data_IF_461668485999
#
_entry.id   IF_461668485999
#
_cell.length_a   1.000
_cell.length_b   1.000
_cell.length_c   1.000
_cell.angle_alpha   90.00
_cell.angle_beta   90.00
_cell.angle_gamma   90.00
#
_symmetry.space_group_name_H-M   'P 1'
#
loop_
_entity.id
_entity.type
_entity.pdbx_description
1 polymer ?
#
# COMPACT_ATOMS: atom_id res chain seq x y z
N UNK A 1 -6.79 -3.37 21.40
CA UNK A 1 -7.84 -2.96 20.47
C UNK A 1 -7.54 -1.35 20.11
N UNK A 2 -7.56 -0.82 18.10
CA UNK A 2 -7.73 0.06 18.67
C UNK A 2 -9.12 0.57 18.35
N UNK A 3 -9.50 1.43 19.39
CA UNK A 3 -10.96 1.87 19.55
C UNK A 3 -11.27 2.71 18.45
N UNK A 4 -11.49 3.04 17.62
CA UNK A 4 -11.41 3.62 16.12
C UNK A 4 -13.10 3.26 16.44
N UNK A 5 -13.95 4.07 16.01
CA UNK A 5 -15.25 3.73 15.40
C UNK A 5 -15.38 4.29 14.19
N UNK A 6 -15.96 2.57 13.39
CA UNK A 6 -15.04 2.66 12.23
C UNK A 6 -15.81 3.84 11.51
N UNK A 7 -15.45 4.48 10.32
CA UNK A 7 -15.99 5.75 9.58
C UNK A 7 -16.90 5.25 8.88
N UNK A 8 -17.93 5.94 8.68
CA UNK A 8 -19.17 6.02 7.79
C UNK A 8 -19.26 5.99 6.71
N UNK A 9 -18.19 5.27 6.09
CA UNK A 9 -18.12 5.76 4.58
C UNK A 9 -17.20 4.00 4.21
N UNK A 10 -17.31 3.71 3.09
CA UNK A 10 -17.08 2.45 2.16
C UNK A 10 -15.55 2.55 2.59
N UNK A 11 -14.65 1.55 2.89
CA UNK A 11 -13.38 1.58 2.81
C UNK A 11 -12.39 0.84 2.01
N UNK A 12 -11.83 1.33 1.04
CA UNK A 12 -11.32 0.30 0.20
C UNK A 12 -9.87 -0.34 0.70
N UNK A 13 -9.75 -1.56 0.06
CA UNK A 13 -8.48 -2.52 -0.48
C UNK A 13 -8.01 -2.04 -1.72
N UNK A 14 -6.92 -1.28 -1.38
CA UNK A 14 -5.81 -1.10 -3.19
C UNK A 14 -4.99 -2.13 -3.17
N UNK A 15 -5.02 -3.48 -4.58
CA UNK A 15 -4.14 -4.27 -5.30
C UNK A 15 -3.27 -3.52 -5.64
N UNK A 16 -2.14 -3.46 -5.55
CA UNK A 16 -0.94 -2.34 -6.68
C UNK A 16 -1.13 -3.16 -7.82
N UNK A 17 -1.58 -2.63 -9.30
CA UNK A 17 -1.28 -3.13 -10.42
C UNK A 17 0.34 -3.35 -10.71
N UNK A 18 0.35 -4.24 -11.63
CA UNK A 18 1.54 -4.43 -12.31
C UNK A 18 2.27 -3.08 -13.37
N UNK A 19 3.32 -2.92 -13.33
CA UNK A 19 4.06 -2.17 -13.91
C UNK A 19 3.78 -0.35 -13.79
N UNK A 20 3.05 0.16 -12.70
CA UNK A 20 2.97 1.26 -11.85
C UNK A 20 4.02 1.65 -11.11
N UNK A 21 4.03 2.93 -11.43
CA UNK A 21 5.33 3.86 -10.94
C UNK A 21 4.85 3.89 -9.20
N UNK A 22 5.72 3.94 -8.39
CA UNK A 22 5.07 4.40 -6.92
C UNK A 22 4.36 5.59 -6.56
N UNK A 23 4.36 6.59 -7.49
CA UNK A 23 3.72 7.97 -7.31
C UNK A 23 2.69 8.23 -7.63
N UNK A 24 2.27 7.19 -8.47
CA UNK A 24 0.96 7.19 -9.09
C UNK A 24 0.16 6.10 -7.99
N UNK A 25 0.24 4.95 -6.98
CA UNK A 25 0.08 4.74 -6.01
C UNK A 25 -0.09 5.41 -4.83
N UNK A 26 0.69 6.58 -4.53
CA UNK A 26 0.81 7.45 -3.83
C UNK A 26 -0.86 8.62 -3.88
N UNK A 27 -0.87 8.72 -5.01
CA UNK A 27 -1.90 9.83 -5.57
C UNK A 27 -3.15 8.99 -5.39
N UNK A 28 -3.07 7.63 -4.89
CA UNK A 28 -5.10 6.87 -4.55
C UNK A 28 -4.89 6.94 -3.32
N UNK A 29 -4.06 7.61 -2.37
CA UNK A 29 -4.31 7.73 -1.01
C UNK A 29 -5.16 9.04 -0.87
N UNK A 30 -4.86 10.20 -1.70
CA UNK A 30 -5.43 11.42 -1.90
C UNK A 30 -7.01 11.59 -1.68
N UNK A 31 -7.31 10.46 -2.20
CA UNK A 31 -8.53 10.25 -2.12
C UNK A 31 -9.51 9.03 -0.95
N UNK A 32 -8.61 8.90 0.01
CA UNK A 32 -9.49 8.99 1.51
C UNK A 32 -9.68 7.73 1.98
N UNK A 33 -9.97 7.36 1.61
CA UNK A 33 -11.09 5.55 1.15
C UNK A 33 -10.08 4.35 1.38
N UNK A 34 -8.99 4.90 0.87
CA UNK A 34 -7.92 3.05 1.20
C UNK A 34 -8.02 3.25 2.71
N UNK A 35 -8.35 1.85 2.85
CA UNK A 35 -7.56 1.67 4.27
C UNK A 35 -6.58 0.42 4.46
N UNK A 36 -6.08 -0.34 3.29
CA UNK A 36 -5.01 -1.01 2.99
C UNK A 36 -4.99 -1.03 1.65
N UNK A 37 -3.27 -1.35 1.67
CA UNK A 37 -2.38 -1.60 0.37
C UNK A 37 -2.09 -2.94 0.20
N UNK A 38 -2.41 -3.72 -0.62
CA UNK A 38 -1.52 -5.16 -0.70
C UNK A 38 -0.51 -4.59 -1.98
N UNK A 39 0.70 -4.94 -1.96
CA UNK A 39 1.87 -4.44 -2.77
C UNK A 39 2.44 -5.96 -3.15
N UNK A 40 1.73 -6.79 -4.23
CA UNK A 40 2.68 -8.38 -4.79
C UNK A 40 4.27 -7.67 -5.30
N UNK A 41 4.72 -8.82 -5.32
CA UNK A 41 5.80 -8.46 -6.19
C UNK A 41 5.95 -8.27 -7.20
N UNK A 42 5.05 -8.91 -8.21
CA UNK A 42 4.65 -8.13 -9.51
C UNK A 42 5.93 -8.84 -10.68
N UNK A 43 6.59 -9.94 -10.03
CA UNK A 43 7.78 -10.20 -11.16
C UNK A 43 8.72 -9.07 -11.23
N UNK A 44 8.90 -8.42 -10.27
CA UNK A 44 9.90 -7.85 -9.63
C UNK A 44 11.15 -8.52 -9.03
N UNK A 45 12.33 -7.97 -9.06
CA UNK A 45 13.50 -8.79 -8.23
C UNK A 45 13.41 -8.18 -6.97
N UNK A 46 13.86 -8.88 -5.66
CA UNK A 46 13.72 -8.48 -4.64
C UNK A 46 14.87 -7.25 -4.18
N UNK A 47 15.50 -6.82 -4.91
CA UNK A 47 15.93 -5.43 -4.95
C UNK A 47 15.31 -4.28 -5.03
N UNK A 48 14.84 -4.59 -6.37
CA UNK A 48 13.96 -3.62 -6.92
C UNK A 48 12.39 -3.28 -6.61
N UNK A 49 11.82 -4.14 -5.87
CA UNK A 49 10.40 -4.92 -5.17
C UNK A 49 10.93 -3.91 -3.30
N UNK A 50 12.20 -4.18 -2.73
CA UNK A 50 12.32 -3.09 -2.06
C UNK A 50 12.73 -2.10 -2.02
N UNK A 51 13.48 -1.65 -3.14
CA UNK A 51 13.31 0.18 -3.47
C UNK A 51 11.74 0.67 -3.64
N UNK A 52 11.20 -0.15 -4.34
CA UNK A 52 9.47 -0.10 -4.84
C UNK A 52 8.78 0.26 -3.24
N UNK A 53 8.57 -0.44 -2.42
CA UNK A 53 8.11 -1.10 -1.20
C UNK A 53 8.71 0.28 -0.35
N UNK A 54 10.00 0.54 -0.08
CA UNK A 54 10.53 1.50 0.74
C UNK A 54 9.87 3.51 0.24
N UNK A 55 9.39 3.00 -0.80
CA UNK A 55 9.07 4.77 -1.56
C UNK A 55 7.69 4.48 -1.09
N UNK A 56 6.70 3.54 -1.16
CA UNK A 56 5.51 3.82 -0.90
C UNK A 56 4.93 3.63 0.62
N UNK A 57 5.35 2.66 1.34
CA UNK A 57 5.01 2.37 2.97
C UNK A 57 5.21 3.60 3.60
N UNK A 58 6.57 4.46 3.87
CA UNK A 58 5.96 5.63 4.63
C UNK A 58 4.99 6.79 4.67
N UNK A 59 4.51 6.50 3.20
CA UNK A 59 3.67 7.78 2.53
C UNK A 59 2.19 7.31 2.86
N UNK A 60 2.05 5.85 2.62
CA UNK A 60 0.92 5.05 2.71
C UNK A 60 0.37 4.80 4.04
N UNK A 61 1.65 4.85 5.12
CA UNK A 61 1.24 4.56 6.61
C UNK A 61 1.28 6.44 7.24
N UNK A 62 1.65 7.54 6.62
CA UNK A 62 1.52 8.64 7.06
C UNK A 62 -0.10 8.86 6.95
N UNK A 63 -0.62 8.61 5.37
CA UNK A 63 -2.11 8.73 4.98
C UNK A 63 -2.67 7.86 5.78
N UNK A 64 -2.48 6.89 6.93
CA UNK A 64 -3.32 5.76 7.89
C UNK A 64 -3.87 4.92 7.02
N UNK A 65 -3.15 4.45 5.85
CA UNK A 65 -3.50 3.14 4.92
C UNK A 65 -2.02 1.99 5.70
N UNK A 66 -3.00 0.79 6.11
CA UNK A 66 -1.94 -0.12 6.70
C UNK A 66 -1.06 -0.90 5.08
N UNK A 67 -0.15 -1.38 5.07
CA UNK A 67 0.16 -2.05 4.02
C UNK A 67 0.74 -3.50 4.37
N UNK A 68 -0.06 -4.34 2.98
CA UNK A 68 0.68 -5.75 3.25
C UNK A 68 1.48 -6.21 2.33
N UNK A 69 2.83 -6.47 2.59
CA UNK A 69 3.52 -7.23 1.02
C UNK A 69 3.43 -8.99 0.93
N UNK A 70 2.49 -8.84 0.15
CA UNK A 70 2.50 -9.97 -1.00
C UNK A 70 3.46 -10.66 -1.69
N UNK A 71 4.38 -11.38 -1.10
CA UNK A 71 5.24 -12.53 -2.35
C UNK A 71 5.85 -13.27 -0.39
N UNK A 72 6.92 -13.72 -0.54
CA UNK A 72 8.40 -14.05 0.17
C UNK A 72 8.38 -13.09 1.01
N UNK A 73 8.32 -13.13 2.25
CA UNK A 73 8.70 -11.82 3.23
C UNK A 73 10.04 -12.42 3.83
N UNK A 74 11.20 -12.70 3.12
CA UNK A 74 12.12 -12.31 3.46
C UNK A 74 13.19 -11.11 2.96
N UNK A 75 12.43 -10.26 2.65
CA UNK A 75 12.96 -8.80 2.79
C UNK A 75 13.21 -8.07 4.05
#
# INVERSE_FOLDING_TARGET
MNEATPPNRCRIVLIAPPLVTPEHICTAFDGGDVASLILPENGMDDAAFQAFAEKIVPIAQAAGVAVIVAGDSRI
#
